data_IF_566468480798
#
_entry.id   IF_566468480798
#
_cell.length_a   1.000
_cell.length_b   1.000
_cell.length_c   1.000
_cell.angle_alpha   90.00
_cell.angle_beta   90.00
_cell.angle_gamma   90.00
#
_symmetry.space_group_name_H-M   'P 1'
#
loop_
_entity.id
_entity.type
_entity.pdbx_description
1 polymer ?
#
# COMPACT_ATOMS: atom_id res chain seq x y z
N UNK A 1 -1.42 -9.00 31.46
CA UNK A 1 -0.40 -8.31 30.78
C UNK A 1 0.73 -7.16 31.23
N UNK A 2 0.30 -6.21 31.88
CA UNK A 2 1.15 -5.54 32.79
C UNK A 2 2.41 -6.24 33.75
N UNK A 3 2.30 -7.05 33.78
CA UNK A 3 3.64 -8.17 34.62
C UNK A 3 4.27 -9.24 33.51
N UNK A 4 3.84 -8.88 32.24
CA UNK A 4 4.57 -9.84 31.19
C UNK A 4 6.00 -8.80 30.75
N UNK A 5 7.11 -9.47 30.34
CA UNK A 5 8.19 -9.42 30.06
C UNK A 5 8.15 -8.78 28.51
N UNK A 6 9.00 -7.77 28.12
CA UNK A 6 8.79 -6.82 26.99
C UNK A 6 8.90 -8.29 25.66
N UNK A 7 9.79 -9.20 25.88
CA UNK A 7 10.14 -9.95 24.98
C UNK A 7 9.11 -10.92 24.55
N UNK A 8 8.08 -10.94 25.89
CA UNK A 8 7.00 -12.16 25.30
C UNK A 8 6.17 -11.25 24.11
N UNK A 9 5.75 -9.93 24.83
CA UNK A 9 5.08 -9.19 24.55
C UNK A 9 4.89 -8.87 23.18
N UNK A 10 6.13 -8.41 22.45
CA UNK A 10 6.75 -8.02 21.32
C UNK A 10 6.10 -8.81 20.25
N UNK A 11 6.34 -10.28 20.56
CA UNK A 11 5.76 -11.39 19.21
C UNK A 11 4.49 -11.22 19.72
N UNK A 12 3.67 -11.03 20.35
CA UNK A 12 2.33 -11.17 20.47
C UNK A 12 2.06 -9.62 19.73
N UNK A 13 2.25 -8.37 20.17
CA UNK A 13 2.14 -7.21 19.26
C UNK A 13 2.15 -7.74 17.86
N UNK A 14 3.76 -8.16 17.31
CA UNK A 14 3.78 -8.29 16.25
C UNK A 14 2.77 -9.12 15.12
N UNK A 15 2.40 -10.15 15.59
CA UNK A 15 1.38 -10.79 15.25
C UNK A 15 0.28 -10.65 15.17
N UNK A 16 -0.26 -9.48 16.01
CA UNK A 16 -1.74 -8.66 16.21
C UNK A 16 -1.52 -7.80 15.27
N UNK A 17 -0.57 -6.71 14.88
CA UNK A 17 -0.43 -5.77 14.54
C UNK A 17 0.13 -6.18 12.77
N UNK A 18 -0.86 -6.84 12.17
CA UNK A 18 -0.85 -7.52 10.44
C UNK A 18 -2.63 -6.78 10.28
N UNK A 19 -3.08 -5.83 10.78
CA UNK A 19 -4.48 -5.80 10.56
C UNK A 19 -3.99 -4.00 9.72
N UNK A 20 -3.18 -3.65 9.15
CA UNK A 20 -2.95 -2.02 8.79
C UNK A 20 -3.16 -1.24 9.84
N UNK A 21 -2.69 -1.81 11.23
CA UNK A 21 -2.18 -0.70 12.51
C UNK A 21 -3.55 -0.44 13.27
N UNK A 22 -4.75 -0.88 12.75
CA UNK A 22 -5.84 -0.69 13.74
C UNK A 22 -5.58 -0.80 15.36
N UNK A 23 -4.87 -2.52 15.60
CA UNK A 23 -4.60 -3.47 16.65
C UNK A 23 -3.47 -2.35 17.13
N UNK A 24 -3.00 -2.07 16.74
CA UNK A 24 -1.46 -1.46 16.99
C UNK A 24 -2.04 -0.16 17.47
N UNK A 25 -2.49 0.73 16.85
CA UNK A 25 -3.34 2.04 17.32
C UNK A 25 -4.27 1.40 18.69
N UNK A 26 -4.75 0.82 19.18
CA UNK A 26 -5.53 0.14 19.95
C UNK A 26 -4.81 -0.32 21.31
N UNK A 27 -4.32 -0.72 20.93
CA UNK A 27 -2.46 -1.27 22.02
C UNK A 27 -1.96 -0.24 22.67
N UNK A 28 -1.66 0.76 22.20
CA UNK A 28 -1.54 2.27 22.18
C UNK A 28 -2.17 3.27 23.57
N UNK A 29 -3.59 2.61 23.26
CA UNK A 29 -4.63 3.51 24.02
C UNK A 29 -4.74 2.87 25.47
N UNK A 30 -4.22 1.65 25.41
CA UNK A 30 -4.86 0.87 26.78
C UNK A 30 -4.01 0.70 27.93
N UNK A 31 -2.96 1.48 27.70
CA UNK A 31 -1.97 1.82 29.12
C UNK A 31 -0.18 2.39 28.69
N UNK A 32 -0.18 3.07 29.44
CA UNK A 32 1.23 3.62 29.48
C UNK A 32 2.32 2.35 28.94
N UNK A 33 2.19 1.75 29.65
CA UNK A 33 2.84 0.41 29.31
C UNK A 33 2.88 -0.45 28.08
N UNK A 34 1.87 -0.71 27.83
CA UNK A 34 1.65 -1.21 26.85
C UNK A 34 1.88 -0.29 25.13
N UNK A 35 1.47 0.99 25.39
CA UNK A 35 1.98 2.13 24.94
C UNK A 35 3.53 2.02 24.07
N UNK A 36 4.63 1.92 25.63
CA UNK A 36 5.90 1.56 25.28
C UNK A 36 6.13 0.42 25.04
N UNK A 37 5.40 -0.34 25.25
CA UNK A 37 6.12 -2.23 24.97
C UNK A 37 5.62 -2.48 23.43
N UNK A 38 4.71 -1.36 22.86
CA UNK A 38 4.08 -1.34 21.38
C UNK A 38 4.11 -1.36 20.41
N UNK A 39 5.69 0.31 21.25
CA UNK A 39 5.66 1.51 20.27
C UNK A 39 6.39 0.97 18.85
N UNK A 40 7.50 -0.14 18.68
CA UNK A 40 8.63 -0.45 17.95
C UNK A 40 7.20 -1.44 16.64
N UNK A 41 6.00 -1.94 17.52
CA UNK A 41 5.08 -3.01 16.74
C UNK A 41 4.25 -2.08 15.72
N UNK A 42 3.63 -0.93 16.41
CA UNK A 42 2.54 -0.28 15.78
C UNK A 42 2.64 0.45 14.35
N UNK A 43 3.78 0.17 13.97
CA UNK A 43 4.04 1.07 12.48
C UNK A 43 4.31 -0.72 11.68
N UNK A 44 4.30 -2.08 11.87
CA UNK A 44 4.50 -3.11 11.24
C UNK A 44 3.91 -3.29 10.30
N UNK A 45 2.69 -2.66 10.35
CA UNK A 45 1.79 -3.17 9.00
C UNK A 45 0.90 -1.48 8.93
N UNK A 46 0.74 -0.96 8.00
CA UNK A 46 0.20 0.62 7.75
C UNK A 46 -0.74 0.75 6.56
N UNK A 47 -1.99 0.91 6.62
CA UNK A 47 -3.03 0.90 5.84
C UNK A 47 -3.65 2.62 5.41
N UNK A 48 -2.90 3.31 4.44
CA UNK A 48 -3.15 4.43 4.03
C UNK A 48 -4.28 4.15 2.82
N UNK A 49 -5.44 3.96 3.42
CA UNK A 49 -6.52 3.00 1.80
C UNK A 49 -7.84 4.10 2.24
N UNK A 50 -8.08 5.22 3.19
CA UNK A 50 -8.75 6.19 3.26
C UNK A 50 -9.17 6.78 2.26
N UNK A 51 -7.81 7.18 1.18
CA UNK A 51 -8.22 8.34 0.35
C UNK A 51 -8.14 9.57 0.42
N UNK A 52 -7.64 9.93 1.79
CA UNK A 52 -7.48 11.42 2.25
C UNK A 52 -6.18 11.94 2.16
N UNK A 53 -6.26 12.68 1.22
CA UNK A 53 -4.46 13.55 1.27
C UNK A 53 -3.84 13.85 2.96
N UNK A 54 -4.73 14.05 3.92
CA UNK A 54 -4.58 14.32 5.90
C UNK A 54 -3.64 12.84 6.07
N UNK A 55 -4.29 12.26 5.72
CA UNK A 55 -3.99 10.67 6.04
C UNK A 55 -2.29 10.57 6.06
N UNK A 56 -2.25 10.57 4.62
CA UNK A 56 -0.54 10.59 4.41
C UNK A 56 0.18 11.72 5.16
N UNK A 57 0.30 12.78 5.02
CA UNK A 57 1.13 13.57 6.02
C UNK A 57 0.88 13.40 7.53
N UNK A 58 -0.05 13.29 7.84
CA UNK A 58 0.02 12.79 9.31
C UNK A 58 0.45 11.77 9.91
N UNK A 59 0.27 10.84 8.33
CA UNK A 59 1.67 9.47 9.07
C UNK A 59 2.73 9.81 8.71
N UNK A 60 3.24 10.46 7.63
CA UNK A 60 4.61 10.85 7.47
C UNK A 60 5.04 11.73 8.70
N UNK A 61 4.22 12.48 9.54
CA UNK A 61 4.80 13.17 10.70
C UNK A 61 4.94 12.44 12.00
N UNK A 62 4.03 11.38 11.98
CA UNK A 62 3.56 10.73 13.16
C UNK A 62 4.84 9.67 13.08
N UNK A 63 5.46 9.33 12.09
CA UNK A 63 6.30 8.15 11.66
C UNK A 63 8.01 8.64 11.82
N UNK A 64 7.88 9.78 11.21
CA UNK A 64 9.28 10.43 11.24
C UNK A 64 9.72 11.08 12.75
N UNK A 65 8.36 11.62 13.35
CA UNK A 65 8.33 11.54 14.97
C UNK A 65 9.06 10.45 15.72
N UNK A 66 8.62 9.64 15.61
CA UNK A 66 8.72 8.23 16.31
C UNK A 66 10.32 7.80 15.53
N UNK A 67 10.38 7.70 14.37
CA UNK A 67 12.24 7.69 14.22
C UNK A 67 13.41 8.90 14.29
N UNK A 68 12.79 9.87 15.06
CA UNK A 68 13.83 10.74 15.95
C UNK A 68 14.00 10.14 17.41
N UNK A 69 12.80 9.57 18.20
CA UNK A 69 12.77 9.65 19.63
C UNK A 69 13.35 8.49 19.75
N UNK A 70 13.72 6.93 18.76
CA UNK A 70 14.45 5.88 18.98
C UNK A 70 15.38 5.68 18.21
N UNK A 71 16.86 6.28 17.93
CA UNK A 71 18.02 6.58 17.10
C UNK A 71 18.41 4.67 17.34
N UNK A 72 18.57 3.70 18.50
CA UNK A 72 18.74 2.82 18.13
C UNK A 72 17.86 1.36 17.79
N UNK A 73 16.83 1.88 17.70
CA UNK A 73 15.43 1.03 17.48
C UNK A 73 14.50 1.61 16.64
N UNK A 74 15.01 2.07 14.94
CA UNK A 74 13.84 3.32 14.32
C UNK A 74 12.81 2.35 14.12
N UNK A 75 11.72 2.43 14.05
CA UNK A 75 10.01 1.60 13.94
C UNK A 75 10.25 1.40 12.36
N UNK A 76 9.91 -0.18 12.10
CA UNK A 76 9.79 -0.28 11.00
C UNK A 76 8.61 -0.94 10.08
N UNK A 77 8.73 0.39 9.26
CA UNK A 77 6.90 -0.48 8.15
C UNK A 77 7.34 -2.10 7.24
N UNK A 78 6.95 -2.89 7.64
CA UNK A 78 7.13 -3.82 6.60
C UNK A 78 6.14 -4.01 5.28
N UNK A 79 4.85 -4.11 6.15
CA UNK A 79 3.62 -3.85 5.25
C UNK A 79 3.05 -2.69 5.22
N UNK A 80 2.71 -2.19 3.57
CA UNK A 80 2.16 -0.99 3.68
C UNK A 80 1.68 -1.25 2.12
N UNK A 81 -0.12 -0.70 2.84
CA UNK A 81 -0.76 -0.51 1.80
C UNK A 81 -1.51 0.84 1.29
N UNK A 82 -1.19 1.66 -0.01
CA UNK A 82 -1.64 3.05 -0.01
C UNK A 82 -2.93 3.09 -1.50
N UNK A 83 -4.17 3.68 -1.01
CA UNK A 83 -4.83 4.08 -1.97
C UNK A 83 -4.88 5.36 -2.64
N UNK A 84 -5.24 5.31 -3.98
CA UNK A 84 -5.02 6.86 -4.83
C UNK A 84 -6.29 7.51 -3.52
N UNK A 85 -5.59 8.77 -4.00
CA UNK A 85 -6.79 9.77 -2.94
C UNK A 85 -7.73 9.95 -3.69
N UNK A 86 -9.11 9.83 -2.87
CA UNK A 86 -10.50 10.34 -3.69
C UNK A 86 -10.46 11.58 -2.96
N UNK A 87 -10.92 13.11 -3.48
CA UNK A 87 -10.98 14.02 -3.36
C UNK A 87 -12.71 14.13 -3.12
N UNK A 88 -12.90 14.13 -1.99
CA UNK A 88 -14.14 14.32 -1.30
C UNK A 88 -14.80 15.47 -1.27
N UNK A 89 -15.44 16.21 -3.21
CA UNK A 89 -16.08 16.77 -3.68
C UNK A 89 -16.95 17.55 -2.83
N UNK A 90 -16.49 17.95 -1.22
CA UNK A 90 -17.35 18.66 -0.01
C UNK A 90 -16.57 19.65 -0.49
N UNK A 91 -16.94 21.06 -0.86
CA UNK A 91 -16.83 22.28 -0.76
C UNK A 91 -15.95 23.25 -1.66
N UNK A 92 -15.45 22.43 -2.66
CA UNK A 92 -14.82 22.91 -3.49
C UNK A 92 -14.81 23.05 -4.97
N UNK A 93 -15.69 22.37 -5.31
CA UNK A 93 -16.37 22.51 -7.21
C UNK A 93 -15.31 23.82 -8.14
N UNK A 94 -15.52 25.10 -7.34
CA UNK A 94 -14.79 26.06 -7.85
C UNK A 94 -13.01 26.11 -7.49
N UNK A 95 -12.56 25.17 -7.19
CA UNK A 95 -10.96 25.02 -7.16
C UNK A 95 -10.86 24.63 -9.04
N UNK A 96 -9.96 26.22 -8.86
CA UNK A 96 -9.27 26.42 -10.48
C UNK A 96 -8.34 25.39 -10.65
N UNK A 97 -8.14 24.87 -12.13
CA UNK A 97 -7.12 23.86 -12.32
C UNK A 97 -5.87 23.62 -11.91
N UNK A 98 -5.40 24.82 -11.58
CA UNK A 98 -4.02 25.29 -11.03
C UNK A 98 -3.80 24.91 -10.12
N UNK A 99 -4.93 25.07 -8.46
CA UNK A 99 -5.13 24.50 -7.33
C UNK A 99 -4.74 23.08 -7.44
N UNK A 100 -6.00 22.44 -8.10
CA UNK A 100 -6.04 20.77 -8.48
C UNK A 100 -4.81 19.97 -8.54
N UNK A 101 -4.20 20.51 -9.35
CA UNK A 101 -2.20 20.58 -9.84
C UNK A 101 -0.98 20.90 -9.14
N UNK A 102 -1.46 21.19 -7.98
CA UNK A 102 -0.89 21.90 -6.73
C UNK A 102 -1.20 20.57 -5.46
N UNK A 103 -2.52 20.46 -5.56
CA UNK A 103 -2.51 19.24 -4.36
C UNK A 103 -2.42 18.18 -4.65
N UNK A 104 -2.46 17.76 -6.27
CA UNK A 104 -1.71 16.64 -6.50
C UNK A 104 -0.68 16.53 -6.32
N UNK A 105 0.57 17.42 -6.96
CA UNK A 105 1.80 17.89 -6.73
C UNK A 105 1.98 17.46 -5.26
N UNK A 106 1.61 17.98 -4.39
CA UNK A 106 1.64 17.89 -3.17
C UNK A 106 1.48 16.72 -2.37
N UNK A 107 0.36 15.85 -2.64
CA UNK A 107 0.17 14.27 -2.31
C UNK A 107 1.18 13.45 -2.54
N UNK A 108 1.76 13.78 -4.45
CA UNK A 108 2.49 13.17 -4.86
C UNK A 108 4.06 13.04 -4.17
N UNK A 109 4.47 14.14 -3.90
CA UNK A 109 5.77 14.06 -2.84
C UNK A 109 5.70 14.03 -1.52
N UNK A 110 4.49 13.91 -0.75
CA UNK A 110 4.35 13.06 0.06
C UNK A 110 4.38 11.74 0.41
N UNK A 111 4.13 11.27 -0.88
CA UNK A 111 3.81 9.80 -1.25
C UNK A 111 5.13 9.56 -1.52
N UNK A 112 5.78 10.26 -2.23
CA UNK A 112 7.43 9.75 -2.58
C UNK A 112 8.39 9.90 -1.20
N UNK A 113 8.02 10.95 -0.08
CA UNK A 113 8.58 11.17 0.81
C UNK A 113 8.12 10.08 1.73
N UNK A 114 7.53 9.58 2.10
CA UNK A 114 6.69 8.06 2.47
C UNK A 114 7.82 7.07 1.51
N UNK A 115 7.29 7.04 0.68
CA UNK A 115 7.99 5.71 -0.08
C UNK A 115 9.84 5.83 0.40
N UNK A 116 10.09 6.82 0.46
CA UNK A 116 11.49 6.56 0.65
C UNK A 116 12.14 6.53 2.12
N UNK A 117 10.86 6.97 2.88
CA UNK A 117 11.16 6.62 4.32
C UNK A 117 10.78 5.04 4.72
N UNK A 118 10.77 4.55 4.09
CA UNK A 118 9.95 2.98 4.31
C UNK A 118 10.90 1.86 3.17
N UNK A 119 11.48 2.41 2.33
CA UNK A 119 11.16 1.47 1.56
C UNK A 119 12.48 -0.03 1.66
N UNK A 120 13.33 0.86 2.55
CA UNK A 120 14.15 -0.41 2.89
C UNK A 120 14.10 -1.27 3.86
N UNK A 121 12.39 -1.36 4.31
CA UNK A 121 12.01 -2.12 5.32
C UNK A 121 10.84 -2.60 4.73
N UNK A 122 10.46 -2.15 4.28
CA UNK A 122 9.30 -2.98 3.30
C UNK A 122 9.44 -4.13 2.80
N UNK A 123 8.57 -5.29 3.28
CA UNK A 123 8.63 -6.54 2.53
C UNK A 123 7.35 -6.95 1.91
N UNK A 124 6.36 -5.95 2.09
CA UNK A 124 4.71 -6.22 0.77
C UNK A 124 4.30 -5.06 0.66
N UNK A 125 4.33 -4.55 -0.47
CA UNK A 125 3.67 -3.38 -1.02
C UNK A 125 2.73 -3.29 -1.82
N UNK A 126 1.47 -2.66 -1.43
CA UNK A 126 0.19 -2.75 -2.01
C UNK A 126 -0.06 -1.70 -2.84
N UNK A 127 -0.44 -1.52 -4.04
CA UNK A 127 -1.38 -0.08 -4.26
C UNK A 127 -2.17 -0.13 -5.17
N UNK A 128 -3.45 0.68 -4.97
CA UNK A 128 -4.56 0.33 -4.85
C UNK A 128 -5.07 2.01 -5.67
N UNK A 129 -4.83 1.73 -7.15
CA UNK A 129 -5.70 3.17 -8.00
C UNK A 129 -7.33 2.67 -7.96
N UNK A 130 -7.96 3.57 -7.67
CA UNK A 130 -9.46 3.42 -7.78
C UNK A 130 -9.90 3.45 -9.66
N UNK A 131 -11.13 2.60 -9.23
CA UNK A 131 -11.51 2.10 -11.07
C UNK A 131 -12.02 3.91 -11.02
N UNK A 132 -11.62 4.53 -12.55
CA UNK A 132 -12.43 5.55 -13.08
C UNK A 132 -14.12 6.28 -13.27
N UNK A 133 -14.58 4.78 -12.93
CA UNK A 133 -16.72 5.04 -12.86
C UNK A 133 -16.81 5.80 -11.76
N UNK A 134 -16.11 6.23 -10.81
CA UNK A 134 -16.58 6.94 -9.48
C UNK A 134 -16.03 8.35 -9.61
N UNK A 135 -15.29 9.05 -9.73
CA UNK A 135 -15.55 10.21 -10.62
C UNK A 135 -13.90 10.95 -10.62
N UNK A 136 -14.16 12.05 -11.93
CA UNK A 136 -12.87 12.67 -12.76
C UNK A 136 -12.25 13.44 -11.90
N UNK A 137 -12.26 12.91 -10.55
CA UNK A 137 -11.64 14.12 -9.80
C UNK A 137 -10.62 13.06 -8.68
N UNK A 138 -10.51 11.83 -8.98
CA UNK A 138 -9.45 11.05 -8.06
C UNK A 138 -7.92 11.61 -8.40
N UNK A 139 -7.19 11.66 -7.27
CA UNK A 139 -5.47 11.69 -7.06
C UNK A 139 -4.94 10.26 -7.06
N UNK A 140 -4.81 10.01 -8.38
CA UNK A 140 -4.34 8.73 -9.06
C UNK A 140 -2.79 8.83 -8.57
N UNK A 141 -2.06 7.67 -7.85
CA UNK A 141 -1.25 7.31 -8.13
C UNK A 141 -0.28 7.98 -9.25
N UNK A 142 1.36 7.87 -9.55
CA UNK A 142 1.82 8.52 -10.69
C UNK A 142 1.99 6.99 -11.37
N UNK A 143 1.47 6.80 -12.74
CA UNK A 143 1.84 5.90 -13.23
C UNK A 143 3.29 5.39 -13.33
N UNK A 144 4.39 5.90 -13.18
CA UNK A 144 5.82 5.70 -13.11
C UNK A 144 6.09 6.41 -11.37
N UNK A 145 6.83 5.41 -10.38
CA UNK A 145 6.76 5.80 -8.96
C UNK A 145 8.72 5.83 -9.18
N UNK A 146 9.45 7.00 -9.20
CA UNK A 146 10.96 6.49 -9.18
C UNK A 146 10.90 6.01 -7.61
N UNK A 147 11.63 4.76 -7.57
CA UNK A 147 11.69 4.11 -6.57
C UNK A 147 13.11 4.18 -5.90
N UNK A 148 13.19 4.33 -4.72
CA UNK A 148 14.86 3.52 -3.91
C UNK A 148 14.85 2.39 -4.01
N UNK A 149 15.56 1.87 -4.35
CA UNK A 149 16.06 0.44 -3.71
C UNK A 149 15.19 -0.40 -2.27
N UNK A 150 14.51 -1.43 -2.57
CA UNK A 150 13.58 -2.07 -2.23
C UNK A 150 14.16 -3.67 -1.93
N UNK A 151 15.45 -3.22 -0.71
CA UNK A 151 16.35 -4.64 -0.39
C UNK A 151 15.35 -5.44 -0.10
N UNK A 152 13.89 -5.60 0.44
CA UNK A 152 13.73 -6.04 1.79
C UNK A 152 12.22 -6.53 0.89
N UNK A 153 11.59 -5.83 -0.52
CA UNK A 153 10.39 -6.61 -0.91
C UNK A 153 10.17 -7.50 -1.22
N UNK A 154 9.67 -8.48 -0.66
CA UNK A 154 9.27 -9.75 -1.42
C UNK A 154 7.74 -9.92 -2.16
N UNK A 155 6.79 -9.17 -2.20
CA UNK A 155 5.61 -9.00 -2.72
C UNK A 155 4.86 -7.69 -2.83
N UNK A 156 4.63 -7.54 -4.13
CA UNK A 156 4.44 -6.65 -4.47
C UNK A 156 2.66 -6.75 -5.42
N UNK A 157 2.01 -5.62 -4.91
CA UNK A 157 0.47 -5.54 -5.48
C UNK A 157 -0.12 -4.42 -5.90
N UNK A 158 -0.60 -4.18 -7.18
CA UNK A 158 -1.20 -3.18 -7.62
C UNK A 158 -2.38 -4.13 -7.96
N UNK A 159 -3.59 -2.96 -7.61
CA UNK A 159 -5.00 -3.06 -7.80
C UNK A 159 -5.75 -2.33 -8.52
N UNK A 160 -6.27 -1.91 -9.73
CA UNK A 160 -6.81 -0.98 -10.64
C UNK A 160 -6.39 -1.55 -12.32
N UNK A 161 -7.53 -0.17 -12.81
CA UNK A 161 -7.03 -0.19 -13.96
C UNK A 161 -5.59 0.47 -14.20
N UNK A 162 -4.79 0.94 -13.78
CA UNK A 162 -3.69 1.84 -14.93
C UNK A 162 -2.54 0.91 -13.17
N UNK A 163 -1.38 0.88 -14.71
CA UNK A 163 -0.47 -0.15 -14.02
C UNK A 163 0.41 1.23 -12.50
N UNK A 164 0.47 0.95 -11.42
CA UNK A 164 1.89 1.37 -10.96
C UNK A 164 2.86 1.10 -11.13
N UNK A 165 4.04 1.77 -11.67
CA UNK A 165 5.33 0.87 -12.23
C UNK A 165 6.10 1.47 -11.29
N UNK A 166 7.17 0.65 -10.76
CA UNK A 166 8.20 0.95 -10.04
C UNK A 166 9.71 1.06 -10.85
N UNK A 167 9.84 2.34 -10.65
CA UNK A 167 11.35 1.93 -11.85
C UNK A 167 12.38 3.23 -11.14
N UNK A 168 13.77 2.29 -10.91
CA UNK A 168 14.59 2.36 -10.31
C UNK A 168 15.42 3.83 -10.57
N UNK A 169 15.20 4.73 -9.24
CA UNK A 169 15.99 5.97 -10.01
C UNK A 169 17.90 5.97 -10.08
N UNK A 170 18.64 4.48 -9.70
CA UNK A 170 19.98 4.52 -9.67
C UNK A 170 20.32 3.86 -10.56
N UNK A 171 21.47 3.41 -11.60
CA UNK A 171 22.33 2.91 -12.24
C UNK A 171 23.05 1.90 -11.21
N UNK A 172 22.74 1.91 -9.88
CA UNK A 172 23.68 0.78 -8.88
C UNK A 172 23.94 -0.37 -9.67
N UNK A 173 25.01 -1.31 -8.96
CA UNK A 173 25.18 -2.56 -9.27
C UNK A 173 24.39 -3.72 -9.09
N UNK A 174 23.60 -2.96 -7.82
CA UNK A 174 22.81 -4.05 -7.20
C UNK A 174 21.19 -3.95 -7.63
N UNK A 175 20.77 -4.92 -8.02
CA UNK A 175 19.23 -5.17 -8.70
C UNK A 175 18.39 -3.97 -7.38
N UNK A 176 17.71 -3.04 -8.27
CA UNK A 176 16.65 -2.33 -7.08
C UNK A 176 16.01 -3.11 -6.33
N UNK A 177 15.40 -4.61 -7.08
CA UNK A 177 14.53 -5.08 -6.33
C UNK A 177 14.78 -7.14 -6.16
N UNK A 178 15.64 -6.76 -5.26
CA UNK A 178 16.95 -8.04 -5.14
C UNK A 178 15.87 -9.28 -4.38
N UNK A 179 15.10 -8.84 -3.99
CA UNK A 179 14.09 -9.83 -3.03
C UNK A 179 13.07 -9.92 -3.63
N UNK A 180 12.33 -9.49 -4.39
CA UNK A 180 10.72 -9.86 -5.18
C UNK A 180 11.09 -11.05 -5.72
N UNK A 181 9.83 -11.48 -5.04
CA UNK A 181 9.46 -13.41 -5.47
C UNK A 181 8.47 -13.07 -6.36
N UNK A 182 7.02 -12.12 -5.86
CA UNK A 182 5.63 -12.36 -6.13
C UNK A 182 5.36 -10.54 -6.46
N UNK A 183 4.93 -10.72 -7.37
CA UNK A 183 3.65 -9.50 -8.15
C UNK A 183 2.42 -10.06 -8.70
N UNK A 184 1.33 -9.50 -8.22
CA UNK A 184 0.13 -9.36 -8.17
C UNK A 184 -0.78 -8.22 -8.97
N UNK A 185 -0.88 -8.42 -10.25
CA UNK A 185 -1.89 -7.51 -10.86
C UNK A 185 -2.94 -7.95 -10.74
N UNK A 186 -4.00 -7.02 -9.92
CA UNK A 186 -5.17 -6.94 -10.02
C UNK A 186 -6.25 -6.12 -11.37
N UNK A 187 -6.32 -6.23 -12.20
CA UNK A 187 -7.14 -5.59 -13.47
C UNK A 187 -8.61 -5.96 -13.07
N UNK A 188 -9.11 -4.67 -12.92
CA UNK A 188 -10.37 -4.19 -13.23
C UNK A 188 -11.01 -4.02 -14.46
N UNK A 189 -11.28 -4.90 -15.50
CA UNK A 189 -11.27 -4.37 -16.51
C UNK A 189 -12.06 -3.24 -17.17
N UNK A 190 -12.06 -2.16 -18.01
CA UNK A 190 -13.08 -1.55 -18.90
C UNK A 190 -13.34 -1.90 -20.14
N UNK A 191 -13.97 -2.40 -20.41
CA UNK A 191 -14.46 -3.11 -21.61
C UNK A 191 -13.84 -3.70 -22.72
N UNK A 192 -12.29 -3.26 -23.02
CA UNK A 192 -11.78 -4.12 -24.14
C UNK A 192 -11.34 -5.72 -23.60
N UNK A 193 -11.65 -6.80 -24.08
CA UNK A 193 -11.00 -7.49 -24.70
C UNK A 193 -10.03 -7.58 -25.23
N UNK A 194 -8.58 -8.07 -25.27
CA UNK A 194 -7.74 -9.10 -26.19
C UNK A 194 -6.53 -9.51 -25.98
N UNK A 195 -5.79 -9.55 -24.49
CA UNK A 195 -5.06 -10.20 -24.43
C UNK A 195 -5.15 -11.27 -23.51
N UNK A 196 -4.80 -12.53 -23.68
CA UNK A 196 -4.89 -13.62 -22.81
C UNK A 196 -4.00 -13.47 -21.33
N UNK A 197 -4.40 -14.14 -20.69
CA UNK A 197 -3.61 -13.34 -19.39
C UNK A 197 -2.31 -13.71 -19.24
N UNK A 198 -2.42 -15.39 -19.83
CA UNK A 198 -0.85 -16.03 -20.19
C UNK A 198 -0.16 -14.84 -20.67
N UNK A 199 -0.18 -14.49 -22.36
CA UNK A 199 0.34 -13.51 -22.75
C UNK A 199 0.56 -12.49 -22.02
N UNK A 200 -0.19 -11.79 -21.20
CA UNK A 200 0.29 -10.38 -19.96
C UNK A 200 1.17 -11.16 -18.99
N UNK A 201 1.01 -12.40 -18.78
CA UNK A 201 2.08 -12.67 -17.28
C UNK A 201 2.81 -12.90 -17.97
N UNK A 202 3.88 -13.77 -19.25
CA UNK A 202 5.25 -13.84 -19.46
C UNK A 202 5.56 -12.47 -19.87
N UNK A 203 5.07 -11.64 -20.40
CA UNK A 203 5.29 -10.31 -21.30
C UNK A 203 6.01 -9.32 -19.60
N UNK A 204 5.14 -9.18 -18.28
CA UNK A 204 5.53 -8.32 -16.84
C UNK A 204 6.73 -9.52 -16.41
N UNK A 205 6.69 -10.67 -16.53
CA UNK A 205 7.78 -11.57 -15.96
C UNK A 205 9.15 -10.94 -16.80
N UNK A 206 9.15 -10.89 -17.51
CA UNK A 206 10.54 -10.70 -18.47
C UNK A 206 10.77 -9.14 -17.99
N UNK A 207 9.91 -8.01 -18.27
CA UNK A 207 9.21 -6.62 -17.71
C UNK A 207 10.52 -6.81 -16.64
N UNK A 208 9.88 -7.26 -15.16
CA UNK A 208 10.11 -7.15 -13.85
C UNK A 208 11.48 -7.96 -13.88
N UNK A 209 12.25 -8.99 -14.67
CA UNK A 209 13.43 -9.31 -14.80
C UNK A 209 14.48 -8.24 -15.27
N UNK A 210 14.20 -7.82 -16.17
CA UNK A 210 14.79 -6.77 -16.77
C UNK A 210 14.77 -5.12 -15.80
N UNK A 211 14.02 -5.18 -14.85
CA UNK A 211 13.91 -4.19 -14.18
C UNK A 211 14.65 -4.74 -12.85
N UNK A 212 15.18 -5.50 -12.79
CA UNK A 212 16.09 -5.62 -11.66
C UNK A 212 15.56 -6.47 -10.13
N UNK A 213 14.35 -7.15 -10.89
CA UNK A 213 13.58 -8.23 -9.70
C UNK A 213 13.77 -9.92 -10.36
N UNK A 214 15.45 -10.30 -10.18
CA UNK A 214 15.83 -11.30 -10.95
C UNK A 214 14.92 -12.50 -10.41
N UNK A 215 14.92 -12.60 -9.09
CA UNK A 215 14.02 -13.58 -8.49
C UNK A 215 12.28 -13.57 -8.32
N UNK A 216 11.83 -12.60 -9.58
CA UNK A 216 10.24 -12.52 -9.70
C UNK A 216 10.29 -13.80 -10.58
N UNK A 217 9.38 -14.72 -9.49
CA UNK A 217 8.76 -16.13 -10.15
C UNK A 217 7.40 -16.66 -10.49
N UNK A 218 6.48 -15.23 -9.48
CA UNK A 218 4.94 -15.74 -9.41
C UNK A 218 4.60 -14.48 -9.59
N UNK A 219 4.07 -14.04 -10.95
CA UNK A 219 3.10 -13.17 -11.21
C UNK A 219 1.53 -13.94 -11.86
N UNK A 220 1.00 -13.18 -10.75
CA UNK A 220 -0.88 -13.37 -10.48
C UNK A 220 -1.68 -12.18 -11.69
N UNK A 221 -2.24 -12.65 -12.12
CA UNK A 221 -3.14 -11.88 -13.00
C UNK A 221 -4.42 -12.09 -12.60
N UNK A 222 -5.24 -11.11 -11.47
CA UNK A 222 -6.57 -11.80 -11.47
C UNK A 222 -7.67 -10.08 -12.71
N UNK A 223 -8.59 -11.16 -13.21
CA UNK A 223 -8.62 -9.87 -13.96
C UNK A 223 -10.89 -10.35 -13.84
N UNK A 224 -10.97 -8.83 -13.16
CA UNK A 224 -12.03 -9.08 -12.53
C UNK A 224 -13.26 -9.04 -13.09
N UNK A 225 -14.12 -9.53 -13.74
CA UNK A 225 -15.48 -9.53 -14.27
C UNK A 225 -16.14 -7.92 -13.79
N UNK A 226 -16.72 -7.31 -14.66
CA UNK A 226 -17.21 -6.16 -14.55
C UNK A 226 -18.14 -6.00 -13.40
N UNK A 227 -19.08 -6.83 -13.31
CA UNK A 227 -20.96 -7.12 -12.86
C UNK A 227 -20.81 -6.45 -11.49
N UNK A 228 -19.76 -6.01 -10.53
CA UNK A 228 -19.64 -5.90 -9.49
C UNK A 228 -20.12 -4.52 -9.26
N UNK A 229 -20.81 -4.26 -9.06
CA UNK A 229 -22.13 -2.75 -8.30
C UNK A 229 -21.52 -2.38 -7.34
N UNK A 230 -20.03 -1.61 -7.08
CA UNK A 230 -19.85 -1.38 -6.47
C UNK A 230 -18.33 -1.37 -5.62
N UNK A 231 -17.99 -0.79 -5.29
CA UNK A 231 -15.91 -0.96 -4.94
C UNK A 231 -15.95 -2.16 -3.80
N UNK A 232 -16.78 -1.96 -2.83
CA UNK A 232 -16.57 -2.91 -1.74
C UNK A 232 -17.04 -4.39 -2.35
N UNK A 233 -18.19 -4.60 -2.95
CA UNK A 233 -18.07 -6.23 -3.87
C UNK A 233 -16.71 -6.28 -4.91
N UNK A 234 -16.15 -5.86 -4.94
CA UNK A 234 -15.00 -6.06 -6.53
C UNK A 234 -13.44 -6.64 -5.22
N UNK A 235 -13.70 -5.57 -3.60
CA UNK A 235 -12.36 -5.85 -2.99
C UNK A 235 -12.88 -7.27 -1.88
N UNK A 236 -14.02 -7.41 -1.99
CA UNK A 236 -14.14 -8.66 -1.06
C UNK A 236 -13.74 -10.03 -1.83
N UNK A 237 -14.35 -9.92 -3.25
CA UNK A 237 -13.62 -10.80 -4.54
C UNK A 237 -12.49 -11.33 -3.88
N UNK A 238 -11.58 -10.08 -4.02
CA UNK A 238 -10.25 -9.91 -4.59
C UNK A 238 -10.20 -10.89 -2.87
N UNK A 239 -10.67 -10.38 -1.91
CA UNK A 239 -10.23 -11.04 -0.57
C UNK A 239 -10.81 -12.12 -0.48
N UNK A 240 -11.63 -12.37 -1.09
CA UNK A 240 -12.24 -14.01 -1.07
C UNK A 240 -11.48 -14.99 -2.32
N UNK A 241 -10.84 -14.61 -2.97
CA UNK A 241 -10.22 -15.11 -4.64
C UNK A 241 -9.37 -16.34 -3.76
N UNK A 242 -9.57 -17.65 -3.10
CA UNK A 242 -8.27 -18.10 -2.74
C UNK A 242 -7.30 -19.02 -3.29
N UNK A 243 -7.28 -18.33 -5.05
CA UNK A 243 -6.12 -18.20 -6.14
C UNK A 243 -5.53 -16.95 -5.36
N UNK A 244 -5.49 -16.79 -4.41
CA UNK A 244 -4.45 -15.56 -3.92
C UNK A 244 -4.24 -15.09 -2.77
N UNK A 245 -3.19 -15.87 -2.21
CA UNK A 245 -2.72 -15.91 -0.48
C UNK A 245 -2.32 -14.53 -0.40
N UNK A 246 -2.62 -13.58 -0.39
CA UNK A 246 -2.56 -12.11 0.29
C UNK A 246 -1.74 -12.26 1.72
N UNK A 247 -0.60 -11.77 1.96
CA UNK A 247 0.28 -11.88 2.86
C UNK A 247 -0.52 -10.93 3.95
N UNK A 248 -1.73 -9.51 3.21
CA UNK A 248 -1.89 -8.24 3.46
C UNK A 248 -3.44 -8.23 3.25
N UNK A 249 -4.10 -9.63 3.40
CA UNK A 249 -5.55 -9.86 3.08
C UNK A 249 -6.00 -8.72 4.59
N UNK A 250 -5.66 -8.88 5.56
CA UNK A 250 -6.40 -8.02 6.48
C UNK A 250 -5.91 -6.75 5.99
N UNK A 251 -5.17 -6.11 5.55
CA UNK A 251 -5.38 -4.25 5.26
C UNK A 251 -5.96 -4.31 3.70
N UNK A 252 -5.80 -5.18 3.42
CA UNK A 252 -7.33 -4.96 2.01
C UNK A 252 -8.52 -5.03 2.45
N UNK A 253 -9.05 -5.95 3.81
CA UNK A 253 -11.06 -5.82 4.53
C UNK A 253 -10.85 -4.37 5.01
N UNK A 254 -9.66 -3.74 5.48
CA UNK A 254 -10.18 -2.15 6.05
C UNK A 254 -10.62 -1.40 4.66
N UNK A 255 -10.10 -1.46 3.73
CA UNK A 255 -10.69 -0.79 2.19
C UNK A 255 -12.20 -0.95 1.70
N UNK A 256 -12.10 -2.38 2.11
CA UNK A 256 -13.45 -2.94 1.67
C UNK A 256 -14.80 -2.03 2.74
N UNK A 257 -14.08 -1.89 3.88
CA UNK A 257 -15.08 -1.61 4.94
C UNK A 257 -15.45 0.13 4.91
N UNK A 258 -13.89 0.56 4.99
CA UNK A 258 -14.23 1.73 4.39
C UNK A 258 -15.14 2.61 3.47
N UNK A 259 -15.57 2.01 2.57
CA UNK A 259 -16.43 2.52 1.62
C UNK A 259 -17.90 1.75 1.82
N UNK A 260 -17.79 0.56 2.31
CA UNK A 260 -19.60 0.30 3.15
C UNK A 260 -20.05 1.85 3.51
N UNK A 261 -19.63 3.09 5.11
CA UNK A 261 -19.89 3.20 5.18
C UNK A 261 -20.75 4.87 4.56
N UNK A 262 -20.47 4.79 3.21
CA UNK A 262 -20.47 5.44 2.18
C UNK A 262 -22.14 5.24 1.14
N UNK A 263 -23.14 4.66 1.73
CA UNK A 263 -24.59 4.35 1.58
C UNK A 263 -25.75 5.77 1.82
#
# INVERSE_FOLDING_TARGET
MHSLPVEVLEPIFLLACTDGGQTGCALSLTSKYIRTASHRTRFHSVSLVSGSVTQVVRFVASYGSACEQDKDEKPRVRHLCLAAANRRISEDEDARPETRKKILQQYLRDVMVLIDMVAQDVETLCFINHCPKFQANDLLLPALIPAPHFPSLVELAVVGLRPVELQATDTSCMPPFPRLRTYHRVIIPNLSPTRTADTLRTHLLSQWKERGAPNASDIRIVLMSQRCRGRCIAMDRILKDSRIQWSFAPMLALYVQSTDCIQ
#
